data_IF_218784829764
#
_entry.id   IF_218784829764
#
_cell.length_a   1.000
_cell.length_b   1.000
_cell.length_c   1.000
_cell.angle_alpha   90.00
_cell.angle_beta   90.00
_cell.angle_gamma   90.00
#
_symmetry.space_group_name_H-M   'P 1'
#
loop_
_entity.id
_entity.type
_entity.pdbx_description
1 polymer ?
#
# COMPACT_ATOMS: atom_id res chain seq x y z
N UNK A 1 -46.46 15.25 115.73
CA UNK A 1 -45.65 16.41 116.60
C UNK A 1 -46.39 15.82 117.88
N UNK A 2 -46.87 16.64 119.26
CA UNK A 2 -47.30 16.11 119.97
C UNK A 2 -48.28 17.26 120.17
N UNK A 3 -49.73 17.11 121.27
CA UNK A 3 -49.21 16.67 122.43
C UNK A 3 -50.96 16.46 123.40
N UNK A 4 -50.79 16.19 124.29
CA UNK A 4 -51.47 15.92 125.88
C UNK A 4 -52.80 15.91 125.59
N UNK A 5 -53.82 15.34 127.09
CA UNK A 5 -53.40 15.43 127.87
C UNK A 5 -54.65 14.73 128.90
N UNK A 6 -54.87 13.70 130.14
CA UNK A 6 -54.92 13.53 131.11
C UNK A 6 -56.11 14.08 132.14
N UNK A 7 -56.82 13.24 132.42
CA UNK A 7 -56.58 12.62 133.96
C UNK A 7 -57.38 12.24 134.95
N UNK A 8 -57.01 11.13 136.06
CA UNK A 8 -57.65 10.61 137.27
C UNK A 8 -58.96 11.00 137.54
N UNK A 9 -59.98 10.91 138.64
CA UNK A 9 -59.77 9.51 140.26
C UNK A 9 -60.85 9.90 140.88
N UNK A 10 -61.09 8.77 141.32
CA UNK A 10 -60.21 8.10 142.69
C UNK A 10 -61.35 7.44 144.30
N UNK A 11 -62.03 6.78 144.08
CA UNK A 11 -62.73 6.35 145.84
C UNK A 11 -63.67 7.34 146.69
N UNK A 12 -63.74 6.70 147.64
CA UNK A 12 -63.73 5.79 148.68
C UNK A 12 -65.22 5.73 149.90
N UNK A 13 -65.91 4.93 150.37
CA UNK A 13 -66.17 4.63 151.54
C UNK A 13 -67.05 5.42 152.20
N UNK A 14 -68.00 4.93 153.34
CA UNK A 14 -68.10 4.18 154.17
C UNK A 14 -69.07 4.30 155.49
N UNK A 15 -69.49 3.65 156.24
CA UNK A 15 -70.26 3.34 157.70
C UNK A 15 -71.27 4.22 158.05
N UNK A 16 -71.97 4.05 158.90
CA UNK A 16 -72.28 2.60 160.36
C UNK A 16 -73.32 3.28 161.39
N UNK A 17 -73.75 2.12 162.13
CA UNK A 17 -74.25 1.95 163.40
C UNK A 17 -75.51 3.25 163.64
N UNK A 18 -76.76 2.67 164.35
CA UNK A 18 -76.86 2.02 165.98
C UNK A 18 -77.59 3.14 166.69
N UNK A 19 -78.18 2.95 167.76
CA UNK A 19 -79.18 1.78 168.32
C UNK A 19 -80.12 2.65 169.34
N UNK A 20 -80.70 1.62 170.12
CA UNK A 20 -81.49 1.36 171.87
C UNK A 20 -83.34 1.55 170.99
N UNK A 21 -83.85 0.84 172.00
CA UNK A 21 -84.35 0.38 173.09
C UNK A 21 -85.30 1.29 173.73
N UNK A 22 -86.16 0.44 173.95
CA UNK A 22 -86.95 0.18 174.77
C UNK A 22 -88.73 -0.68 175.06
N UNK A 23 -88.90 -1.66 176.17
CA UNK A 23 -90.17 -1.70 176.69
C UNK A 23 -91.27 -2.17 175.62
N UNK A 24 -91.70 -3.27 176.02
CA UNK A 24 -92.37 -4.36 174.86
C UNK A 24 -93.59 -4.37 175.57
N UNK A 25 -94.92 -4.28 175.02
CA UNK A 25 -96.17 -4.82 175.26
C UNK A 25 -96.26 -6.17 175.15
N UNK A 26 -97.57 -6.72 175.37
CA UNK A 26 -98.26 -8.11 174.81
C UNK A 26 -97.84 -8.59 173.68
N UNK A 27 -97.59 -10.11 173.59
CA UNK A 27 -97.38 -10.77 172.53
C UNK A 27 -98.26 -10.66 170.97
N UNK A 28 -99.66 -9.85 171.24
CA UNK A 28 -100.14 -9.28 170.14
C UNK A 28 -99.50 -8.79 168.93
N UNK A 29 -98.73 -7.60 169.03
CA UNK A 29 -98.16 -6.49 168.71
C UNK A 29 -97.03 -7.08 167.84
N UNK A 30 -95.96 -7.51 168.12
CA UNK A 30 -95.09 -8.41 167.83
C UNK A 30 -94.85 -8.91 165.97
N UNK A 31 -96.41 -9.46 166.36
CA UNK A 31 -96.49 -9.86 165.00
C UNK A 31 -96.86 -8.88 163.74
N UNK A 32 -97.69 -7.91 163.97
CA UNK A 32 -97.49 -6.66 162.97
C UNK A 32 -96.38 -5.99 162.28
N UNK A 33 -95.50 -5.88 163.49
CA UNK A 33 -94.01 -5.37 162.60
C UNK A 33 -93.25 -6.36 162.23
N UNK A 34 -93.41 -7.57 161.88
CA UNK A 34 -92.77 -8.34 161.09
C UNK A 34 -93.53 -8.57 159.88
N UNK A 35 -94.58 -8.46 159.64
CA UNK A 35 -95.43 -8.29 158.23
C UNK A 35 -95.05 -6.75 157.70
N UNK A 36 -94.72 -5.68 158.42
CA UNK A 36 -94.41 -4.22 157.48
C UNK A 36 -92.74 -4.43 157.18
N UNK A 37 -91.86 -4.91 157.90
CA UNK A 37 -90.40 -5.06 157.68
C UNK A 37 -90.47 -6.22 156.04
N UNK A 38 -91.12 -7.07 156.32
CA UNK A 38 -91.22 -8.19 154.93
C UNK A 38 -91.69 -7.91 153.54
N UNK A 39 -92.89 -6.62 153.79
CA UNK A 39 -93.12 -5.98 152.66
C UNK A 39 -92.16 -4.72 152.45
N UNK A 40 -91.50 -4.35 152.99
CA UNK A 40 -90.18 -3.15 152.44
C UNK A 40 -89.26 -3.87 151.67
N UNK A 41 -89.00 -5.25 152.04
CA UNK A 41 -87.88 -6.04 151.46
C UNK A 41 -88.56 -6.36 150.05
N UNK A 42 -89.96 -6.71 150.15
CA UNK A 42 -90.15 -7.20 148.46
C UNK A 42 -90.78 -6.18 147.52
N UNK A 43 -90.51 -5.20 148.19
CA UNK A 43 -90.56 -3.66 147.47
C UNK A 43 -89.17 -3.53 147.20
N UNK A 44 -88.37 -3.01 147.41
CA UNK A 44 -86.56 -3.27 146.90
C UNK A 44 -86.33 -4.73 146.38
N UNK A 45 -86.53 -5.15 146.57
CA UNK A 45 -86.62 -6.91 145.65
C UNK A 45 -87.10 -6.34 143.85
N UNK A 46 -87.94 -6.34 144.12
CA UNK A 46 -88.76 -5.66 142.96
C UNK A 46 -88.46 -4.62 142.09
N UNK A 47 -87.75 -3.64 142.51
CA UNK A 47 -87.25 -2.73 141.98
C UNK A 47 -86.02 -3.11 141.66
N UNK A 48 -84.95 -3.53 142.39
CA UNK A 48 -83.96 -4.07 141.96
C UNK A 48 -84.08 -4.91 140.47
N UNK A 49 -84.95 -5.95 140.57
CA UNK A 49 -85.12 -6.88 139.76
C UNK A 49 -85.31 -6.26 138.31
N UNK A 50 -86.41 -5.14 138.48
CA UNK A 50 -86.37 -4.20 137.28
C UNK A 50 -85.72 -3.27 136.78
N UNK A 51 -84.82 -2.48 137.81
CA UNK A 51 -83.43 -2.44 137.18
C UNK A 51 -82.20 -3.00 136.79
N UNK A 52 -82.39 -4.43 136.66
CA UNK A 52 -81.57 -5.17 136.09
C UNK A 52 -82.05 -5.47 134.94
N UNK A 53 -83.44 -5.88 134.75
CA UNK A 53 -83.75 -5.97 133.24
C UNK A 53 -83.79 -4.70 132.28
N UNK A 54 -84.16 -3.44 132.77
CA UNK A 54 -83.48 -2.46 132.12
C UNK A 54 -82.04 -2.34 131.89
N UNK A 55 -81.06 -3.00 132.45
CA UNK A 55 -79.69 -2.92 132.15
C UNK A 55 -79.16 -3.82 131.25
N UNK A 56 -80.02 -4.93 131.58
CA UNK A 56 -79.62 -6.06 130.29
C UNK A 56 -80.27 -5.32 129.18
N UNK A 57 -81.35 -5.03 129.18
CA UNK A 57 -82.31 -4.49 127.65
C UNK A 57 -81.20 -3.41 127.24
N UNK A 58 -80.62 -2.68 128.20
CA UNK A 58 -79.82 -1.50 127.65
C UNK A 58 -78.48 -1.89 126.86
N UNK A 59 -77.80 -2.91 127.56
CA UNK A 59 -76.84 -4.15 126.84
C UNK A 59 -76.76 -4.51 125.97
N UNK A 60 -78.03 -5.06 125.36
CA UNK A 60 -78.61 -5.87 124.44
C UNK A 60 -78.88 -4.91 123.37
N UNK A 61 -79.32 -3.95 123.93
CA UNK A 61 -79.31 -3.14 122.75
C UNK A 61 -78.36 -2.09 122.26
N UNK A 62 -77.33 -2.16 123.51
CA UNK A 62 -75.96 -1.65 122.74
C UNK A 62 -74.89 -2.38 121.92
N UNK A 63 -75.29 -3.93 122.06
CA UNK A 63 -74.55 -4.72 121.64
C UNK A 63 -75.31 -5.07 120.34
N UNK A 64 -76.41 -4.86 120.03
CA UNK A 64 -77.33 -4.97 118.51
C UNK A 64 -76.82 -3.46 117.95
N UNK A 65 -76.37 -2.36 118.54
CA UNK A 65 -75.91 -1.15 117.55
C UNK A 65 -74.84 -1.49 117.21
N UNK A 66 -74.12 -2.27 118.17
CA UNK A 66 -72.43 -2.24 118.01
C UNK A 66 -72.14 -3.24 116.50
N UNK A 67 -72.83 -4.32 116.78
CA UNK A 67 -73.28 -5.24 115.56
C UNK A 67 -73.80 -4.62 114.13
N UNK A 68 -74.90 -3.84 114.56
CA UNK A 68 -75.47 -2.61 113.16
C UNK A 68 -74.41 -1.76 112.77
N UNK A 69 -73.52 -1.23 113.86
CA UNK A 69 -72.33 -0.72 113.15
C UNK A 69 -71.44 -1.44 112.86
N UNK A 70 -70.82 -2.78 113.38
CA UNK A 70 -70.08 -3.43 112.35
C UNK A 70 -70.79 -3.75 111.07
N UNK A 71 -71.65 -3.85 110.91
CA UNK A 71 -71.91 -4.25 109.34
C UNK A 71 -72.38 -3.45 108.55
N UNK A 72 -72.67 -2.00 108.79
CA UNK A 72 -72.38 -0.88 107.76
C UNK A 72 -71.36 -0.63 108.10
N UNK A 73 -70.48 -1.05 108.23
CA UNK A 73 -68.76 -0.84 108.24
C UNK A 73 -68.17 -1.81 107.08
N UNK A 74 -68.86 -3.25 107.47
CA UNK A 74 -68.73 -4.34 106.94
C UNK A 74 -69.03 -3.64 105.37
N UNK A 75 -70.28 -3.48 105.51
CA UNK A 75 -71.23 -3.29 103.49
C UNK A 75 -70.36 -1.78 103.15
N UNK A 76 -70.17 -1.10 103.66
CA UNK A 76 -69.13 -0.04 102.95
C UNK A 76 -68.05 -0.39 102.80
N UNK A 77 -67.03 -1.25 103.29
CA UNK A 77 -65.94 -1.60 102.42
C UNK A 77 -66.22 -2.63 102.00
N UNK A 78 -66.69 -3.09 101.50
CA UNK A 78 -67.41 -3.78 100.36
C UNK A 78 -67.60 -3.16 99.21
N UNK A 79 -68.62 -1.96 99.67
CA UNK A 79 -68.95 -1.38 98.24
C UNK A 79 -67.30 -0.06 97.95
N UNK A 80 -66.96 0.17 98.88
CA UNK A 80 -65.24 0.84 98.36
C UNK A 80 -64.96 -0.40 97.09
N UNK A 81 -64.66 -1.35 97.81
CA UNK A 81 -64.21 -2.31 97.06
C UNK A 81 -64.85 -2.72 95.80
N UNK A 82 -66.05 -2.64 95.87
CA UNK A 82 -66.74 -2.78 94.39
C UNK A 82 -66.55 -1.59 93.36
N UNK A 83 -66.51 -0.11 94.09
CA UNK A 83 -65.58 1.03 93.38
C UNK A 83 -64.36 0.84 92.90
N UNK A 84 -63.57 0.31 93.55
CA UNK A 84 -62.52 0.02 93.21
C UNK A 84 -62.11 -0.95 92.19
N UNK A 85 -62.74 -2.15 92.45
CA UNK A 85 -62.71 -3.09 91.21
C UNK A 85 -63.94 -2.58 90.10
N UNK A 86 -64.10 -1.89 89.46
CA UNK A 86 -65.30 -1.24 89.08
C UNK A 86 -64.69 -0.24 88.00
N UNK A 87 -63.46 0.78 88.60
CA UNK A 87 -62.79 1.47 88.26
C UNK A 87 -61.50 1.05 87.38
N UNK A 88 -60.98 0.06 88.07
CA UNK A 88 -59.46 -0.88 87.84
C UNK A 88 -60.39 -1.66 86.72
N UNK A 89 -61.20 -2.07 85.95
CA UNK A 89 -62.04 -2.34 85.04
C UNK A 89 -61.63 -1.49 83.68
N UNK A 90 -62.44 -0.56 83.67
CA UNK A 90 -62.57 0.45 83.22
C UNK A 90 -61.59 1.18 82.85
N UNK A 91 -60.53 1.30 83.86
CA UNK A 91 -58.93 1.94 83.48
C UNK A 91 -58.22 0.76 82.36
N UNK A 92 -58.66 -0.50 83.04
CA UNK A 92 -57.71 -2.01 81.91
C UNK A 92 -58.39 -1.68 80.02
N UNK A 93 -60.06 -1.04 80.39
CA UNK A 93 -60.72 -1.52 79.32
C UNK A 93 -60.26 -0.49 79.03
N UNK A 94 -60.40 1.16 78.94
CA UNK A 94 -59.57 2.12 78.07
C UNK A 94 -58.67 1.96 77.86
N UNK A 95 -57.30 1.97 78.58
CA UNK A 95 -55.87 0.94 77.67
C UNK A 95 -56.02 -0.04 76.72
N UNK A 96 -57.11 -0.79 76.69
CA UNK A 96 -57.08 -1.90 75.51
C UNK A 96 -57.64 -1.33 74.47
N UNK A 97 -58.95 -0.34 74.50
CA UNK A 97 -59.06 0.34 73.41
C UNK A 97 -58.26 1.40 73.01
N UNK A 98 -57.60 1.71 73.69
CA UNK A 98 -56.52 3.18 73.47
C UNK A 98 -55.11 2.04 72.71
N UNK A 99 -55.07 0.53 73.08
CA UNK A 99 -53.98 0.07 72.16
C UNK A 99 -54.48 -0.40 70.77
N UNK A 100 -55.69 -0.89 70.90
CA UNK A 100 -56.41 -1.18 69.80
C UNK A 100 -56.78 -0.31 68.93
N UNK A 101 -56.66 0.76 69.25
CA UNK A 101 -57.03 2.31 68.26
C UNK A 101 -55.35 2.55 67.89
N UNK A 102 -54.72 2.65 68.06
CA UNK A 102 -53.27 2.72 67.87
C UNK A 102 -52.68 1.44 67.10
N UNK A 103 -53.03 0.50 67.03
CA UNK A 103 -52.61 -0.66 66.34
C UNK A 103 -53.34 -0.59 65.26
N UNK A 104 -54.76 0.15 65.36
CA UNK A 104 -55.61 -0.02 64.13
C UNK A 104 -55.21 1.39 63.36
N UNK A 105 -54.62 2.27 63.59
CA UNK A 105 -54.08 3.25 62.79
C UNK A 105 -52.45 2.95 62.12
N UNK A 106 -51.82 2.21 62.87
CA UNK A 106 -50.75 1.85 62.58
C UNK A 106 -50.91 0.80 61.24
N UNK A 107 -51.48 0.06 61.35
CA UNK A 107 -52.05 -0.76 59.95
C UNK A 107 -52.85 -0.47 59.17
N UNK A 108 -53.43 1.17 59.44
CA UNK A 108 -53.98 1.70 58.68
C UNK A 108 -53.14 2.76 57.29
N UNK A 109 -52.11 3.04 58.15
CA UNK A 109 -50.51 3.59 58.14
C UNK A 109 -49.73 2.87 57.22
N UNK A 110 -49.55 1.46 57.32
CA UNK A 110 -48.61 0.35 56.85
C UNK A 110 -49.45 -0.34 55.38
N UNK A 111 -51.04 -0.33 55.42
CA UNK A 111 -51.66 -0.42 54.60
C UNK A 111 -51.52 0.66 53.31
N UNK A 112 -51.91 2.23 53.96
CA UNK A 112 -51.52 3.14 52.75
C UNK A 112 -50.02 3.19 52.35
N UNK A 113 -48.78 3.14 52.63
CA UNK A 113 -47.24 2.98 52.63
C UNK A 113 -47.41 1.68 51.83
N UNK A 114 -47.69 0.61 52.20
CA UNK A 114 -47.97 -0.67 50.95
C UNK A 114 -48.22 0.16 49.41
N UNK A 115 -49.67 0.60 49.69
CA UNK A 115 -50.26 0.52 48.43
C UNK A 115 -49.38 1.67 47.68
N UNK A 116 -49.16 2.70 48.34
CA UNK A 116 -48.09 3.97 47.94
C UNK A 116 -47.16 3.42 46.91
N UNK A 117 -45.80 2.64 47.83
CA UNK A 117 -44.78 1.38 46.98
C UNK A 117 -45.54 1.03 45.87
N UNK A 118 -46.44 0.28 46.28
CA UNK A 118 -46.87 -0.48 44.94
C UNK A 118 -47.59 0.73 43.62
N UNK A 119 -48.08 1.45 44.00
CA UNK A 119 -48.44 2.40 43.06
C UNK A 119 -47.02 2.95 42.22
N UNK A 120 -46.16 3.16 43.18
CA UNK A 120 -44.88 3.84 42.63
C UNK A 120 -43.82 2.69 41.98
N UNK A 121 -43.69 1.33 42.25
CA UNK A 121 -43.30 0.07 41.66
C UNK A 121 -44.00 -0.17 40.11
N UNK A 122 -45.84 0.10 40.29
CA UNK A 122 -46.11 0.20 39.44
C UNK A 122 -45.83 1.10 37.99
N UNK A 123 -45.62 2.25 38.54
CA UNK A 123 -45.03 3.83 37.28
C UNK A 123 -44.38 3.78 36.97
N UNK A 124 -43.13 3.38 37.96
CA UNK A 124 -41.80 3.05 37.25
C UNK A 124 -41.41 1.98 36.35
N UNK A 125 -42.27 0.88 36.67
CA UNK A 125 -41.98 -0.38 35.54
C UNK A 125 -42.79 -0.05 34.42
N UNK A 126 -43.78 0.77 34.22
CA UNK A 126 -44.67 1.30 33.11
C UNK A 126 -43.48 2.42 32.18
N UNK A 127 -43.23 3.57 33.33
CA UNK A 127 -42.27 4.37 32.53
C UNK A 127 -41.13 3.36 31.97
N UNK A 128 -40.72 2.71 32.43
CA UNK A 128 -38.98 1.75 32.72
C UNK A 128 -39.54 0.89 30.91
N UNK A 129 -40.88 0.57 30.75
CA UNK A 129 -41.51 -0.07 29.40
C UNK A 129 -41.73 0.89 28.22
N UNK A 130 -42.30 1.99 28.76
CA UNK A 130 -42.27 2.85 27.56
C UNK A 130 -40.95 3.38 27.13
N UNK A 131 -39.60 3.72 28.16
CA UNK A 131 -38.75 3.82 27.78
C UNK A 131 -37.89 2.92 26.79
N UNK A 132 -38.13 1.81 27.06
CA UNK A 132 -37.44 0.22 26.55
C UNK A 132 -38.51 0.35 25.32
N UNK A 133 -39.21 0.35 24.61
CA UNK A 133 -40.54 0.41 23.59
C UNK A 133 -39.91 1.88 22.47
N UNK A 134 -39.41 2.93 23.66
CA UNK A 134 -38.81 4.13 22.62
C UNK A 134 -38.01 4.08 22.20
N UNK A 135 -36.87 3.14 22.99
CA UNK A 135 -35.72 3.38 22.66
C UNK A 135 -35.14 1.81 21.42
N UNK A 136 -36.46 0.89 21.61
CA UNK A 136 -36.55 -0.24 20.56
C UNK A 136 -37.13 0.17 19.12
N UNK A 137 -37.46 1.48 19.28
CA UNK A 137 -38.54 1.97 18.11
C UNK A 137 -36.85 3.25 17.53
N UNK A 138 -36.68 3.55 18.20
CA UNK A 138 -35.54 4.37 17.41
C UNK A 138 -34.43 3.84 17.16
N UNK A 139 -33.92 2.44 17.58
CA UNK A 139 -33.07 1.56 16.77
C UNK A 139 -33.32 0.97 15.92
N UNK A 140 -34.28 0.42 15.59
CA UNK A 140 -35.47 0.26 14.39
C UNK A 140 -35.29 1.22 13.39
N UNK A 141 -35.73 2.33 13.33
CA UNK A 141 -35.65 3.52 12.68
C UNK A 141 -33.93 4.14 11.80
N UNK A 142 -33.20 3.37 13.12
CA UNK A 142 -31.84 4.32 12.90
C UNK A 142 -31.18 2.98 11.98
N UNK A 143 -31.57 1.39 12.04
CA UNK A 143 -31.18 0.68 11.55
C UNK A 143 -31.80 0.73 10.26
N UNK A 144 -32.83 0.97 9.46
CA UNK A 144 -33.64 1.06 8.32
C UNK A 144 -32.81 2.20 7.68
N UNK A 145 -32.81 3.43 8.16
CA UNK A 145 -31.68 4.64 7.69
C UNK A 145 -30.15 4.01 7.61
N UNK A 146 -29.69 3.39 8.43
CA UNK A 146 -28.22 2.46 7.96
C UNK A 146 -28.30 1.55 6.67
N UNK A 147 -29.59 0.92 6.76
CA UNK A 147 -30.10 0.30 5.52
C UNK A 147 -29.54 0.67 4.19
N UNK A 148 -30.60 2.01 4.11
CA UNK A 148 -31.21 2.45 3.09
C UNK A 148 -29.49 3.60 2.80
N UNK A 149 -29.21 4.02 3.31
CA UNK A 149 -27.75 4.42 3.27
C UNK A 149 -26.71 3.57 2.09
N UNK A 150 -26.48 2.30 3.30
CA UNK A 150 -25.44 1.35 2.52
C UNK A 150 -26.05 0.97 1.34
N UNK A 151 -27.41 1.42 0.76
CA UNK A 151 -27.72 0.87 -0.26
C UNK A 151 -27.11 1.77 -1.49
N UNK A 152 -28.11 2.90 -1.06
CA UNK A 152 -27.19 4.44 -1.69
C UNK A 152 -25.99 4.39 -1.78
N UNK A 153 -24.91 3.77 -0.96
CA UNK A 153 -23.64 3.86 -1.15
C UNK A 153 -23.10 3.02 -2.27
N UNK A 154 -23.58 1.46 -2.08
CA UNK A 154 -23.38 0.39 -3.08
C UNK A 154 -24.06 1.23 -4.69
N UNK A 155 -25.28 1.92 -4.45
CA UNK A 155 -25.47 2.01 -6.12
C UNK A 155 -24.42 3.31 -6.57
N UNK A 156 -24.11 4.07 -5.43
CA UNK A 156 -23.01 5.29 -6.08
C UNK A 156 -21.63 4.86 -6.50
N UNK A 157 -21.00 3.28 -5.89
CA UNK A 157 -20.17 2.65 -6.03
C UNK A 157 -19.79 2.14 -7.52
N UNK A 158 -21.54 1.81 -7.88
CA UNK A 158 -21.69 1.06 -9.16
C UNK A 158 -21.50 2.29 -10.20
N UNK A 159 -22.16 3.27 -10.11
CA UNK A 159 -22.30 4.12 -10.92
C UNK A 159 -20.52 4.91 -11.51
N UNK A 160 -20.14 5.20 -10.22
CA UNK A 160 -18.56 5.44 -10.83
C UNK A 160 -17.63 4.09 -11.02
N UNK A 161 -18.16 2.87 -10.73
CA UNK A 161 -17.24 2.11 -11.51
C UNK A 161 -17.62 1.83 -12.91
N UNK A 162 -19.01 1.99 -13.04
CA UNK A 162 -19.56 2.27 -15.10
C UNK A 162 -18.93 2.97 -15.44
N UNK A 163 -19.29 4.53 -14.49
CA UNK A 163 -17.99 5.56 -15.47
C UNK A 163 -16.99 5.48 -15.89
N UNK A 164 -16.02 4.78 -14.64
CA UNK A 164 -14.91 4.62 -15.08
C UNK A 164 -14.79 2.95 -16.13
N UNK A 165 -15.74 2.62 -16.20
CA UNK A 165 -15.29 1.25 -17.36
C UNK A 165 -15.99 2.18 -19.09
N UNK A 166 -16.70 3.21 -18.31
CA UNK A 166 -17.22 4.15 -20.18
C UNK A 166 -16.10 4.80 -20.14
N UNK A 167 -15.05 5.81 -19.19
CA UNK A 167 -13.83 6.44 -19.80
C UNK A 167 -12.56 5.15 -19.89
N UNK A 168 -12.66 4.30 -19.52
CA UNK A 168 -11.52 3.05 -20.14
C UNK A 168 -11.91 2.50 -21.23
N UNK A 169 -13.51 2.31 -21.80
CA UNK A 169 -13.66 2.19 -23.49
C UNK A 169 -13.53 3.27 -24.60
N UNK A 170 -13.71 4.51 -24.45
CA UNK A 170 -13.46 5.38 -24.82
C UNK A 170 -11.65 5.40 -24.98
N UNK A 171 -10.68 5.45 -23.77
CA UNK A 171 -9.54 5.69 -23.85
C UNK A 171 -8.72 4.41 -25.34
N UNK A 172 -9.33 3.65 -25.21
CA UNK A 172 -9.37 2.10 -25.61
C UNK A 172 -9.47 2.31 -26.95
N UNK A 173 -11.00 3.05 -27.64
CA UNK A 173 -11.00 3.33 -28.76
C UNK A 173 -9.97 4.44 -29.41
N UNK A 174 -9.74 5.68 -28.27
CA UNK A 174 -9.00 6.72 -28.90
C UNK A 174 -7.64 6.07 -29.19
N UNK A 175 -7.05 5.56 -28.15
CA UNK A 175 -5.76 4.90 -28.87
C UNK A 175 -6.26 3.54 -30.03
N UNK A 176 -7.07 2.89 -30.31
CA UNK A 176 -7.46 2.52 -31.65
C UNK A 176 -7.26 2.55 -32.89
N UNK A 177 -7.73 4.13 -32.18
CA UNK A 177 -8.09 5.32 -33.53
C UNK A 177 -6.58 5.99 -34.22
N UNK A 178 -5.95 6.52 -32.82
CA UNK A 178 -4.59 6.51 -33.04
C UNK A 178 -3.59 5.67 -33.69
N UNK A 179 -3.67 4.36 -33.39
CA UNK A 179 -2.69 3.06 -34.03
C UNK A 179 -2.90 3.17 -35.25
N UNK A 180 -4.32 3.34 -35.45
CA UNK A 180 -5.32 3.24 -37.35
C UNK A 180 -4.84 4.15 -37.63
N UNK A 181 -4.23 5.79 -37.64
CA UNK A 181 -3.70 6.69 -38.49
C UNK A 181 -2.16 6.81 -38.34
N UNK A 182 -1.56 6.23 -37.34
CA UNK A 182 0.02 6.03 -37.62
C UNK A 182 0.22 4.84 -38.41
N UNK A 183 -0.58 3.63 -38.66
CA UNK A 183 -0.59 2.47 -39.43
C UNK A 183 -0.36 2.92 -40.82
N UNK A 184 -1.49 4.18 -41.06
CA UNK A 184 -2.15 4.60 -41.98
C UNK A 184 -0.67 5.99 -42.57
N UNK A 185 -0.31 6.06 -41.45
CA UNK A 185 1.14 7.01 -41.84
C UNK A 185 2.19 6.56 -42.55
N UNK A 186 2.80 5.43 -41.70
CA UNK A 186 3.82 4.27 -41.89
C UNK A 186 3.19 3.93 -43.64
N UNK A 187 2.40 3.73 -43.68
CA UNK A 187 1.71 2.52 -45.58
C UNK A 187 1.73 3.53 -46.18
N UNK A 188 1.71 4.94 -46.26
CA UNK A 188 1.93 6.15 -46.77
C UNK A 188 3.32 6.00 -46.94
N UNK A 189 3.95 6.30 -46.24
CA UNK A 189 5.39 6.83 -46.24
C UNK A 189 5.83 5.65 -46.76
N UNK A 190 5.78 4.38 -46.42
CA UNK A 190 6.52 3.30 -46.76
C UNK A 190 6.57 3.79 -49.03
N UNK A 191 5.25 3.98 -49.20
CA UNK A 191 4.49 3.75 -50.35
C UNK A 191 5.24 5.00 -51.30
N UNK A 192 5.38 6.08 -50.31
CA UNK A 192 6.13 7.16 -50.89
C UNK A 192 7.69 7.09 -50.89
N UNK A 193 8.35 6.21 -50.04
CA UNK A 193 9.41 5.93 -50.27
C UNK A 193 9.99 5.24 -51.44
N UNK A 194 8.70 3.81 -52.08
CA UNK A 194 8.83 3.15 -52.78
C UNK A 194 8.69 3.43 -54.17
N UNK A 195 7.94 4.75 -53.98
CA UNK A 195 8.16 5.77 -55.37
C UNK A 195 9.32 6.62 -55.70
N UNK A 196 9.84 7.27 -54.50
CA UNK A 196 10.81 7.70 -54.40
C UNK A 196 12.38 6.54 -54.97
N UNK A 197 12.63 5.91 -54.55
CA UNK A 197 13.52 4.81 -54.88
C UNK A 197 13.17 4.38 -56.19
N UNK A 198 12.36 3.91 -56.54
CA UNK A 198 11.81 3.19 -58.21
C UNK A 198 12.11 4.38 -59.09
N UNK A 199 11.61 6.01 -58.59
CA UNK A 199 12.33 6.97 -59.49
C UNK A 199 13.53 7.53 -59.99
N UNK A 200 14.24 6.85 -58.91
CA UNK A 200 15.95 7.32 -58.54
C UNK A 200 16.34 6.42 -59.54
N UNK A 201 15.96 4.70 -59.61
CA UNK A 201 16.58 3.76 -60.72
C UNK A 201 15.74 3.97 -61.68
N UNK A 202 14.97 4.42 -62.33
CA UNK A 202 14.35 4.91 -63.99
C UNK A 202 15.51 5.88 -63.82
N UNK A 203 16.00 7.01 -63.22
CA UNK A 203 16.59 8.23 -63.79
C UNK A 203 18.07 7.48 -63.55
N UNK A 204 18.69 6.55 -63.13
CA UNK A 204 20.18 6.23 -63.01
C UNK A 204 20.04 5.57 -64.42
N UNK A 205 19.00 4.26 -64.44
CA UNK A 205 18.69 3.80 -65.63
C UNK A 205 18.45 4.45 -67.32
N UNK A 206 18.02 5.78 -67.10
CA UNK A 206 18.12 6.46 -68.77
C UNK A 206 19.15 7.50 -68.60
N UNK A 207 20.26 7.87 -67.37
CA UNK A 207 21.22 8.40 -67.80
C UNK A 207 22.40 7.32 -68.37
N UNK A 208 22.75 6.34 -67.58
CA UNK A 208 23.43 5.17 -67.97
C UNK A 208 22.87 4.60 -69.99
N UNK A 209 21.47 4.53 -70.08
CA UNK A 209 21.41 4.34 -71.52
C UNK A 209 21.59 5.94 -72.68
N UNK A 210 21.69 6.81 -71.72
CA UNK A 210 22.29 8.39 -72.46
C UNK A 210 23.30 8.19 -72.93
N UNK A 211 25.04 7.75 -71.73
CA UNK A 211 25.70 7.84 -71.10
C UNK A 211 26.24 6.75 -72.14
N UNK A 212 25.73 5.23 -72.29
CA UNK A 212 25.76 4.60 -74.07
C UNK A 212 25.66 4.79 -74.93
N UNK A 213 24.76 5.97 -75.17
CA UNK A 213 24.24 6.02 -76.53
C UNK A 213 25.40 6.78 -77.10
N UNK A 214 25.64 8.44 -76.10
CA UNK A 214 27.01 9.14 -76.41
C UNK A 214 28.12 8.36 -76.48
N UNK A 215 28.66 7.40 -75.79
CA UNK A 215 29.90 6.63 -75.64
C UNK A 215 30.00 6.18 -77.68
N UNK A 216 28.44 5.39 -77.82
CA UNK A 216 28.65 4.98 -79.26
C UNK A 216 28.59 5.64 -79.96
N UNK A 217 28.04 7.08 -80.03
CA UNK A 217 28.17 8.24 -81.10
C UNK A 217 29.81 8.81 -81.20
N UNK A 218 30.06 8.70 -80.21
CA UNK A 218 31.59 8.66 -80.25
C UNK A 218 32.51 8.47 -80.85
N UNK A 219 32.65 6.48 -80.54
CA UNK A 219 33.14 5.70 -81.26
C UNK A 219 32.70 5.84 -82.90
N UNK A 220 31.16 5.89 -83.56
CA UNK A 220 30.66 6.30 -84.53
C UNK A 220 31.52 7.47 -85.19
N UNK A 221 31.55 8.28 -84.68
CA UNK A 221 32.10 9.54 -85.17
C UNK A 221 33.73 9.29 -85.54
N UNK A 222 34.16 8.69 -84.33
CA UNK A 222 36.01 8.52 -84.29
C UNK A 222 36.57 7.39 -85.40
N UNK A 223 35.47 6.02 -86.00
CA UNK A 223 35.13 5.44 -87.16
C UNK A 223 35.22 6.16 -88.09
N UNK A 224 33.63 7.17 -88.64
CA UNK A 224 33.80 7.40 -89.55
C UNK A 224 35.06 8.67 -89.91
N UNK A 225 35.42 9.35 -88.80
CA UNK A 225 36.60 9.91 -89.52
C UNK A 225 37.69 9.05 -90.07
N UNK A 226 38.16 7.91 -89.03
CA UNK A 226 38.97 7.46 -89.27
C UNK A 226 38.90 6.63 -91.16
N UNK A 227 37.59 6.36 -91.36
CA UNK A 227 37.57 5.72 -93.17
C UNK A 227 37.63 6.96 -93.98
N UNK A 228 37.21 8.20 -93.51
CA UNK A 228 37.19 9.39 -94.32
C UNK A 228 38.72 9.70 -94.85
N UNK A 229 39.48 9.35 -93.50
CA UNK A 229 40.98 10.31 -94.00
C UNK A 229 41.53 8.33 -94.72
N UNK A 230 41.27 7.34 -94.45
CA UNK A 230 41.72 6.30 -94.85
C UNK A 230 40.72 6.74 -96.91
N UNK A 231 39.76 6.94 -96.77
CA UNK A 231 39.54 7.40 -98.57
C UNK A 231 40.05 8.21 -99.02
N UNK A 232 40.66 9.85 -98.19
CA UNK A 232 41.51 10.13 -98.38
C UNK A 232 42.80 9.80 -98.77
N UNK A 233 43.50 9.01 -98.16
CA UNK A 233 44.87 8.60 -98.64
C UNK A 233 44.90 7.48 -99.63
N UNK A 234 43.37 6.67 -99.86
CA UNK A 234 43.45 5.72 -100.70
C UNK A 234 42.71 6.85 -102.46
N UNK A 235 42.36 7.84 -101.93
CA UNK A 235 42.49 8.80 -103.31
C UNK A 235 43.54 9.67 -103.65
N UNK A 236 44.56 9.86 -102.57
CA UNK A 236 45.92 10.37 -102.62
C UNK A 236 46.46 9.38 -103.12
N UNK A 237 46.96 8.07 -102.93
CA UNK A 237 47.67 7.28 -103.44
C UNK A 237 47.13 6.41 -105.11
N UNK A 238 45.77 6.35 -105.60
CA UNK A 238 45.25 6.34 -106.48
C UNK A 238 45.42 7.82 -107.78
N UNK A 239 45.69 8.84 -107.29
CA UNK A 239 46.42 10.06 -107.64
C UNK A 239 47.68 10.28 -108.33
N UNK A 240 48.63 9.39 -106.99
CA UNK A 240 50.11 9.40 -107.25
C UNK A 240 50.44 8.30 -108.46
N UNK A 241 49.20 7.36 -107.92
CA UNK A 241 49.79 5.99 -109.41
C UNK A 241 48.84 6.24 -110.57
N UNK A 242 47.96 7.56 -110.87
CA UNK A 242 47.66 8.27 -112.34
C UNK A 242 48.62 8.68 -112.41
N UNK A 243 49.47 9.55 -111.71
CA UNK A 243 50.45 10.41 -112.07
C UNK A 243 51.62 9.51 -112.47
N UNK A 244 52.28 9.10 -111.63
CA UNK A 244 52.74 7.73 -112.36
C UNK A 244 52.75 7.12 -113.59
N UNK A 245 51.63 6.70 -113.71
CA UNK A 245 51.54 6.46 -115.15
C UNK A 245 51.47 6.99 -115.81
N UNK A 246 51.09 7.88 -115.83
CA UNK A 246 50.72 9.47 -116.76
C UNK A 246 52.40 9.73 -116.97
N UNK A 247 53.19 9.88 -116.01
CA UNK A 247 54.45 10.65 -116.44
C UNK A 247 55.48 9.21 -117.26
N UNK A 248 55.06 7.85 -116.72
CA UNK A 248 55.52 6.69 -117.34
C UNK A 248 54.65 7.03 -118.92
N UNK A 249 53.46 7.59 -119.03
CA UNK A 249 53.34 7.59 -120.59
C UNK A 249 53.95 9.09 -121.60
N UNK A 250 54.51 9.86 -120.45
CA UNK A 250 54.91 11.01 -120.59
C UNK A 250 55.94 10.93 -121.24
N UNK A 251 57.04 9.81 -120.42
CA UNK A 251 58.40 9.76 -120.43
C UNK A 251 58.21 8.50 -121.78
N UNK A 252 57.40 8.27 -122.41
CA UNK A 252 57.44 7.21 -122.97
C UNK A 252 57.21 7.48 -123.92
N UNK A 253 56.28 8.99 -123.52
CA UNK A 253 55.95 9.63 -125.63
C UNK A 253 57.00 10.15 -125.67
N UNK A 254 57.25 10.97 -125.09
CA UNK A 254 58.75 11.69 -124.93
C UNK A 254 60.01 10.76 -125.47
N UNK A 255 60.37 9.40 -124.70
CA UNK A 255 61.09 8.44 -125.78
C UNK A 255 60.67 7.85 -126.81
N UNK A 256 59.82 7.68 -127.12
CA UNK A 256 59.38 7.76 -128.62
C UNK A 256 59.37 8.74 -129.90
N UNK A 257 59.36 9.88 -128.84
CA UNK A 257 60.05 11.31 -129.81
C UNK A 257 61.66 10.88 -129.86
N UNK A 258 62.56 10.97 -128.63
CA UNK A 258 64.21 10.73 -128.73
C UNK A 258 64.00 9.65 -129.68
N UNK A 259 63.26 8.58 -129.49
CA UNK A 259 63.77 7.58 -130.25
C UNK A 259 63.75 7.44 -131.78
N UNK A 260 62.50 8.20 -131.83
CA UNK A 260 62.31 8.57 -133.31
C UNK A 260 63.48 9.68 -134.17
N UNK A 261 64.12 10.86 -133.39
CA UNK A 261 65.41 11.60 -133.39
C UNK A 261 66.29 10.87 -133.51
N UNK A 262 66.63 9.55 -132.55
CA UNK A 262 67.38 8.74 -132.62
C UNK A 262 67.60 7.59 -133.37
N UNK A 263 66.27 7.29 -133.84
CA UNK A 263 65.93 6.57 -135.72
C UNK A 263 66.69 7.16 -136.88
N UNK A 264 65.98 9.13 -136.95
CA UNK A 264 67.20 9.42 -137.95
C UNK A 264 68.42 9.97 -137.80
N UNK A 265 69.13 10.06 -136.24
CA UNK A 265 70.76 10.36 -136.43
C UNK A 265 70.95 8.25 -136.01
N UNK A 266 70.56 6.99 -136.00
CA UNK A 266 71.28 6.23 -135.89
C UNK A 266 70.96 6.27 -137.86
N UNK A 267 69.82 6.45 -138.75
CA UNK A 267 69.90 6.32 -140.20
C UNK A 267 71.26 7.10 -140.45
N UNK A 268 72.15 8.45 -139.40
CA UNK A 268 73.80 8.62 -139.95
C UNK A 268 74.61 7.89 -139.58
N UNK A 269 74.00 7.17 -138.22
CA UNK A 269 75.34 6.57 -137.28
C UNK A 269 75.56 4.82 -137.57
N UNK A 270 74.50 4.45 -138.26
CA UNK A 270 74.59 2.87 -138.69
C UNK A 270 75.73 2.86 -139.77
N UNK A 271 75.70 4.07 -140.91
CA UNK A 271 76.47 4.34 -141.76
C UNK A 271 78.11 4.36 -141.37
N UNK A 272 78.17 4.28 -139.68
CA UNK A 272 79.75 4.87 -138.64
C UNK A 272 79.94 3.29 -138.35
N UNK A 273 79.01 3.00 -137.53
CA UNK A 273 79.22 2.32 -136.86
C UNK A 273 79.23 0.26 -136.76
N UNK A 274 79.55 0.32 -138.29
CA UNK A 274 79.82 -1.06 -138.76
C UNK A 274 80.97 -1.35 -138.64
N UNK A 275 81.91 -0.09 -137.58
CA UNK A 275 83.23 -0.59 -137.58
C UNK A 275 83.74 -0.42 -136.22
N UNK A 276 82.16 -0.69 -135.60
CA UNK A 276 82.30 -0.73 -133.56
C UNK A 276 81.74 -1.86 -133.01
N UNK A 277 81.85 -2.50 -133.56
CA UNK A 277 80.96 -3.87 -133.35
C UNK A 277 81.63 -5.04 -133.03
N UNK A 278 82.97 -4.98 -133.34
CA UNK A 278 83.93 -6.28 -133.14
C UNK A 278 84.02 -6.03 -131.47
N UNK A 279 84.61 -5.12 -130.77
CA UNK A 279 84.87 -4.66 -129.35
C UNK A 279 83.82 -5.61 -128.28
N UNK A 280 82.43 -4.91 -127.97
CA UNK A 280 81.69 -4.82 -126.87
C UNK A 280 81.52 -6.31 -126.53
N UNK A 281 82.18 -7.41 -127.76
CA UNK A 281 81.36 -9.38 -127.82
C UNK A 281 82.79 -9.89 -126.39
N UNK A 282 83.31 -8.90 -125.49
CA UNK A 282 84.67 -9.58 -124.62
C UNK A 282 84.20 -9.29 -123.53
N UNK A 283 83.44 -8.36 -123.03
CA UNK A 283 83.57 -7.45 -121.73
C UNK A 283 82.18 -8.45 -121.18
N UNK A 284 81.62 -8.99 -121.82
CA UNK A 284 79.98 -9.54 -121.26
C UNK A 284 80.57 -10.93 -120.51
N UNK A 285 81.52 -11.15 -120.58
CA UNK A 285 82.03 -12.59 -120.09
C UNK A 285 82.09 -12.83 -118.46
N UNK A 286 82.37 -11.79 -117.84
CA UNK A 286 83.35 -11.46 -116.66
C UNK A 286 82.38 -11.29 -115.20
N UNK A 287 81.18 -10.54 -115.50
CA UNK A 287 80.68 -9.92 -114.36
C UNK A 287 79.22 -10.97 -113.66
N UNK A 288 79.12 -11.94 -114.26
CA UNK A 288 77.99 -13.63 -113.54
C UNK A 288 77.91 -13.68 -112.14
N UNK A 289 79.69 -13.84 -112.15
CA UNK A 289 80.03 -14.61 -110.49
C UNK A 289 79.91 -14.03 -109.12
N UNK A 290 80.74 -12.20 -109.06
CA UNK A 290 80.19 -11.98 -108.16
C UNK A 290 78.56 -11.41 -107.76
N UNK A 291 77.52 -11.23 -108.73
CA UNK A 291 76.16 -11.09 -108.31
C UNK A 291 75.54 -12.39 -107.58
N UNK A 292 76.14 -13.59 -107.33
CA UNK A 292 75.55 -14.63 -107.09
C UNK A 292 75.81 -14.69 -105.29
N UNK A 293 76.93 -14.66 -105.33
CA UNK A 293 77.64 -14.47 -103.88
C UNK A 293 77.02 -13.25 -103.27
N UNK A 294 76.60 -12.14 -103.55
CA UNK A 294 75.98 -11.42 -102.50
C UNK A 294 74.42 -11.65 -102.27
N UNK A 295 73.72 -12.14 -103.17
CA UNK A 295 72.39 -12.59 -103.37
C UNK A 295 72.09 -12.97 -102.02
N UNK A 296 72.85 -14.50 -101.89
CA UNK A 296 72.56 -15.55 -100.76
C UNK A 296 73.01 -14.61 -99.75
N UNK A 297 74.14 -13.34 -99.48
CA UNK A 297 74.67 -12.67 -97.80
C UNK A 297 73.02 -11.66 -97.62
N UNK A 298 72.62 -11.36 -98.75
CA UNK A 298 71.09 -10.74 -98.71
C UNK A 298 70.37 -11.56 -97.59
N UNK A 299 70.19 -13.01 -98.29
CA UNK A 299 69.02 -13.65 -97.80
C UNK A 299 69.45 -13.88 -96.54
N UNK A 300 70.44 -14.52 -95.82
CA UNK A 300 70.99 -14.67 -94.38
C UNK A 300 70.54 -13.70 -93.93
N UNK A 301 71.09 -12.88 -93.81
CA UNK A 301 70.86 -11.33 -93.04
C UNK A 301 69.23 -10.74 -92.43
N UNK A 302 68.69 -11.02 -93.92
CA UNK A 302 67.03 -10.91 -93.84
C UNK A 302 66.22 -11.81 -92.49
N UNK A 303 66.86 -13.56 -92.50
CA UNK A 303 66.42 -13.85 -92.02
C UNK A 303 66.43 -14.01 -90.41
N UNK A 304 68.28 -13.47 -90.52
CA UNK A 304 68.65 -13.06 -88.97
C UNK A 304 67.64 -11.45 -88.50
N UNK A 305 67.32 -10.42 -89.35
CA UNK A 305 66.49 -9.74 -88.70
C UNK A 305 65.34 -10.33 -88.01
N UNK A 306 64.53 -10.65 -89.50
CA UNK A 306 63.32 -11.63 -88.90
C UNK A 306 63.28 -12.00 -87.49
N UNK A 307 64.37 -12.87 -87.03
CA UNK A 307 64.15 -14.03 -85.72
C UNK A 307 64.70 -12.32 -84.70
N UNK A 308 65.18 -11.56 -85.25
CA UNK A 308 65.46 -10.64 -84.16
C UNK A 308 64.53 -9.17 -83.77
N UNK A 309 63.61 -9.12 -84.77
CA UNK A 309 61.99 -8.74 -84.66
C UNK A 309 61.01 -9.20 -84.28
N UNK A 310 61.09 -10.76 -84.20
CA UNK A 310 60.31 -11.39 -83.15
C UNK A 310 60.77 -11.30 -81.71
N UNK A 311 62.05 -11.53 -81.19
CA UNK A 311 62.94 -11.43 -80.18
C UNK A 311 62.53 -9.75 -79.42
N UNK A 312 62.41 -9.08 -80.09
CA UNK A 312 62.03 -7.69 -80.03
C UNK A 312 60.95 -7.31 -79.52
N UNK A 313 60.12 -8.04 -79.98
CA UNK A 313 58.16 -8.04 -79.96
C UNK A 313 57.68 -9.03 -78.71
N UNK A 314 58.64 -10.07 -78.34
CA UNK A 314 58.30 -11.07 -77.42
C UNK A 314 58.36 -10.50 -75.94
N UNK A 315 59.88 -10.10 -75.81
CA UNK A 315 60.55 -8.92 -74.96
C UNK A 315 59.87 -7.90 -74.66
N UNK A 316 59.32 -6.65 -75.55
CA UNK A 316 58.54 -5.79 -75.06
C UNK A 316 57.36 -6.62 -74.29
N UNK A 317 56.38 -7.42 -75.00
CA UNK A 317 55.41 -8.23 -74.11
C UNK A 317 55.76 -8.52 -72.77
N UNK A 318 57.06 -9.22 -72.75
CA UNK A 318 57.03 -9.59 -71.49
C UNK A 318 57.35 -8.69 -70.88
N UNK A 319 58.06 -7.35 -71.24
CA UNK A 319 58.25 -6.13 -70.24
C UNK A 319 56.69 -5.38 -69.49
N UNK A 320 55.77 -5.27 -70.46
CA UNK A 320 54.60 -5.31 -70.45
C UNK A 320 54.06 -6.01 -68.78
N UNK A 321 53.95 -7.30 -69.66
CA UNK A 321 53.46 -8.00 -68.31
C UNK A 321 54.39 -8.02 -66.90
N UNK A 322 55.63 -7.91 -66.98
CA UNK A 322 56.30 -7.78 -66.14
C UNK A 322 56.00 -6.25 -65.15
N UNK A 323 55.54 -5.16 -65.56
CA UNK A 323 55.31 -4.06 -65.06
C UNK A 323 53.90 -3.97 -64.59
N UNK A 324 52.73 -4.91 -65.35
CA UNK A 324 51.36 -5.00 -64.58
C UNK A 324 51.66 -5.96 -63.41
N UNK A 325 52.62 -6.95 -63.68
CA UNK A 325 52.56 -8.43 -61.90
C UNK A 325 53.27 -7.13 -60.73
N UNK A 326 54.06 -6.09 -61.31
CA UNK A 326 54.92 -5.43 -60.32
C UNK A 326 53.59 -4.34 -59.27
N UNK A 327 53.06 -3.60 -60.73
CA UNK A 327 51.81 -3.25 -60.04
C UNK A 327 50.88 -3.79 -58.84
N UNK A 328 50.65 -4.86 -59.54
CA UNK A 328 49.74 -5.99 -58.50
C UNK A 328 50.26 -6.24 -57.48
N UNK A 329 51.68 -6.98 -57.84
CA UNK A 329 52.36 -7.03 -56.05
C UNK A 329 52.44 -5.62 -55.30
N UNK A 330 52.75 -4.53 -55.81
CA UNK A 330 52.67 -3.23 -55.01
C UNK A 330 51.56 -2.83 -54.49
N UNK A 331 50.16 -3.07 -55.30
CA UNK A 331 48.70 -3.35 -54.43
C UNK A 331 48.41 -4.00 -53.47
N UNK A 332 48.87 -5.25 -53.61
CA UNK A 332 48.70 -6.19 -52.58
C UNK A 332 48.99 -6.42 -51.45
N UNK A 333 50.72 -5.88 -51.54
CA UNK A 333 51.32 -5.17 -50.38
C UNK A 333 50.38 -4.25 -49.43
N UNK A 334 50.00 -2.86 -50.21
CA UNK A 334 49.73 -1.95 -49.59
C UNK A 334 48.11 -2.32 -48.96
N UNK A 335 47.22 -3.47 -49.63
CA UNK A 335 46.16 -4.05 -49.19
C UNK A 335 46.34 -5.05 -47.64
N UNK A 336 47.90 -5.55 -47.66
CA UNK A 336 47.85 -6.29 -46.80
C UNK A 336 48.63 -5.96 -45.55
N UNK A 337 49.36 -4.57 -45.73
CA UNK A 337 49.47 -3.46 -44.21
C UNK A 337 48.47 -2.94 -44.28
N UNK A 338 47.26 -2.84 -44.36
CA UNK A 338 46.32 -2.35 -44.38
C UNK A 338 45.35 -3.40 -43.33
N UNK A 339 45.65 -4.46 -43.52
CA UNK A 339 44.73 -5.14 -43.13
C UNK A 339 45.44 -5.67 -41.42
N UNK A 340 46.92 -5.61 -42.12
CA UNK A 340 47.86 -5.78 -40.47
C UNK A 340 47.38 -4.86 -39.68
N UNK A 341 47.34 -3.33 -40.23
CA UNK A 341 46.83 -2.43 -39.02
C UNK A 341 45.26 -2.10 -38.59
N UNK A 342 44.75 -2.59 -39.46
CA UNK A 342 43.36 -2.98 -38.79
C UNK A 342 43.22 -4.38 -37.90
N UNK A 343 43.94 -5.46 -38.34
CA UNK A 343 44.21 -6.51 -37.17
C UNK A 343 44.71 -5.95 -36.01
N UNK A 344 45.80 -5.40 -36.12
CA UNK A 344 46.32 -4.73 -34.34
C UNK A 344 45.24 -3.84 -34.05
N UNK A 345 44.53 -2.89 -34.31
CA UNK A 345 43.77 -2.51 -33.63
C UNK A 345 42.71 -3.22 -32.77
N UNK A 346 42.25 -3.85 -33.79
CA UNK A 346 41.56 -4.97 -33.49
C UNK A 346 41.70 -5.66 -31.99
N UNK A 347 42.59 -6.36 -32.06
CA UNK A 347 43.71 -6.78 -31.24
C UNK A 347 43.69 -5.97 -29.88
N UNK A 348 44.39 -4.58 -30.37
CA UNK A 348 44.16 -3.59 -28.99
C UNK A 348 42.75 -3.94 -28.61
N UNK A 349 41.92 -2.98 -29.18
CA UNK A 349 40.57 -3.32 -28.32
C UNK A 349 39.82 -4.11 -28.04
N UNK A 350 40.61 -5.28 -28.39
CA UNK A 350 39.98 -6.86 -27.66
C UNK A 350 40.21 -6.59 -26.55
N UNK A 351 41.75 -6.53 -26.19
CA UNK A 351 42.45 -6.69 -25.13
C UNK A 351 41.74 -5.72 -24.14
N UNK A 352 41.96 -4.38 -24.69
CA UNK A 352 41.18 -3.24 -23.65
C UNK A 352 39.77 -3.44 -22.99
N UNK A 353 39.24 -4.06 -23.91
CA UNK A 353 38.41 -4.49 -23.12
C UNK A 353 37.88 -5.99 -22.32
N UNK A 354 39.04 -7.02 -22.62
CA UNK A 354 39.04 -7.81 -21.77
C UNK A 354 39.51 -6.98 -20.34
N UNK A 355 40.79 -6.56 -20.23
CA UNK A 355 41.33 -6.13 -19.30
C UNK A 355 40.22 -5.28 -18.37
N UNK A 356 39.28 -3.98 -19.32
CA UNK A 356 37.81 -3.62 -18.55
C UNK A 356 36.73 -4.79 -18.02
N UNK A 357 36.57 -5.87 -18.44
CA UNK A 357 35.55 -6.60 -17.81
C UNK A 357 36.32 -7.19 -16.71
N UNK A 358 37.36 -7.77 -16.83
CA UNK A 358 38.46 -8.26 -15.57
C UNK A 358 38.13 -7.22 -14.32
N UNK A 359 38.17 -5.98 -14.71
CA UNK A 359 38.49 -4.97 -13.71
C UNK A 359 36.83 -4.77 -13.26
N UNK A 360 36.42 -4.23 -13.90
CA UNK A 360 34.60 -4.90 -13.17
C UNK A 360 34.17 -5.60 -12.34
N UNK A 361 34.66 -6.98 -12.75
CA UNK A 361 34.30 -8.29 -12.43
C UNK A 361 34.58 -8.41 -10.89
N UNK A 362 35.95 -7.82 -10.77
CA UNK A 362 37.50 -7.97 -9.36
C UNK A 362 36.34 -6.59 -8.33
N UNK A 363 35.58 -5.40 -8.98
CA UNK A 363 35.07 -4.43 -8.79
C UNK A 363 33.85 -4.67 -7.62
N UNK A 364 32.97 -5.19 -8.47
CA UNK A 364 31.59 -6.06 -8.10
C UNK A 364 32.20 -7.07 -6.94
N UNK A 365 32.94 -8.26 -7.17
CA UNK A 365 33.68 -9.16 -6.04
C UNK A 365 33.77 -8.33 -4.74
N UNK A 366 34.52 -7.27 -4.89
CA UNK A 366 35.13 -6.77 -3.81
C UNK A 366 33.96 -6.10 -2.84
N UNK A 367 32.64 -5.33 -4.07
CA UNK A 367 31.59 -4.57 -3.46
C UNK A 367 30.86 -5.50 -2.70
N UNK A 368 30.67 -7.00 -3.45
CA UNK A 368 30.15 -7.77 -2.75
C UNK A 368 30.76 -8.69 -1.47
N UNK A 369 31.88 -8.53 -1.17
CA UNK A 369 32.78 -9.10 -0.61
C UNK A 369 32.32 -8.10 0.50
N UNK A 370 33.09 -6.92 0.19
CA UNK A 370 32.85 -5.94 1.42
C UNK A 370 31.34 -5.84 2.32
N UNK A 371 29.97 -5.66 0.91
CA UNK A 371 28.79 -6.19 2.08
C UNK A 371 28.29 -7.51 2.31
N UNK A 372 29.10 -8.00 1.89
CA UNK A 372 28.49 -9.64 3.08
C UNK A 372 29.40 -10.18 3.97
N UNK A 373 31.07 -9.24 3.89
CA UNK A 373 31.37 -9.55 5.37
C UNK A 373 30.37 -8.03 6.64
N UNK A 374 30.53 -7.54 5.75
CA UNK A 374 29.78 -6.35 7.00
C UNK A 374 28.54 -6.72 7.43
N UNK A 375 27.37 -7.42 6.69
CA UNK A 375 26.43 -8.38 6.94
C UNK A 375 26.52 -9.34 8.24
N UNK A 376 27.48 -10.12 7.46
CA UNK A 376 27.89 -11.42 8.53
C UNK A 376 28.39 -10.54 10.32
N UNK A 377 29.18 -9.95 9.75
CA UNK A 377 29.46 -8.92 11.06
C UNK A 377 28.35 -8.04 11.83
N UNK A 378 27.46 -7.49 11.39
CA UNK A 378 26.32 -6.79 11.97
C UNK A 378 25.50 -8.25 12.78
N UNK A 379 25.55 -9.36 11.49
CA UNK A 379 24.86 -10.96 12.37
C UNK A 379 25.27 -11.42 13.45
N UNK A 380 26.78 -11.34 13.17
CA UNK A 380 27.40 -11.73 14.40
C UNK A 380 26.88 -11.05 15.97
N UNK A 381 27.49 -9.74 15.71
CA UNK A 381 26.90 -8.59 16.53
C UNK A 381 25.39 -8.80 17.39
N UNK A 382 24.86 -8.96 16.52
CA UNK A 382 23.35 -8.86 17.06
C UNK A 382 22.91 -10.39 17.83
N UNK A 383 23.26 -11.24 17.39
CA UNK A 383 24.00 -12.65 17.94
C UNK A 383 24.12 -12.51 19.20
N UNK A 384 25.48 -12.24 19.57
CA UNK A 384 26.19 -12.05 20.75
C UNK A 384 25.48 -10.82 21.95
N UNK A 385 24.37 -9.64 20.87
CA UNK A 385 23.92 -9.12 21.68
C UNK A 385 22.47 -9.87 22.63
N UNK A 386 21.90 -11.00 21.36
CA UNK A 386 20.72 -12.09 21.72
C UNK A 386 21.32 -12.87 23.04
N UNK A 387 22.09 -13.39 22.35
CA UNK A 387 23.27 -14.24 23.75
C UNK A 387 22.77 -13.73 24.74
N UNK A 388 23.70 -12.86 24.86
CA UNK A 388 23.84 -11.82 26.17
C UNK A 388 22.56 -11.08 26.84
N UNK A 389 21.31 -10.93 26.14
CA UNK A 389 19.80 -10.53 26.31
C UNK A 389 19.63 -12.14 26.72
N UNK A 390 19.48 -13.17 26.23
CA UNK A 390 18.79 -14.41 26.94
C UNK A 390 19.76 -14.57 28.10
N UNK A 391 20.77 -14.00 27.99
CA UNK A 391 21.63 -14.79 29.53
C UNK A 391 21.29 -14.03 30.98
N UNK A 392 20.92 -13.03 30.60
CA UNK A 392 20.33 -11.57 31.61
C UNK A 392 18.68 -12.06 31.41
N UNK A 393 18.08 -12.66 31.08
CA UNK A 393 16.95 -12.96 31.25
C UNK A 393 16.40 -14.28 31.80
N UNK A 394 17.32 -15.18 31.55
CA UNK A 394 17.34 -16.55 32.13
C UNK A 394 17.89 -16.55 34.14
N UNK A 395 19.07 -15.47 33.90
CA UNK A 395 19.20 -15.11 35.25
C UNK A 395 18.20 -14.88 36.06
N UNK A 396 17.67 -13.14 35.37
CA UNK A 396 16.49 -12.72 36.07
C UNK A 396 15.49 -13.89 36.50
N UNK A 397 14.78 -14.50 35.73
CA UNK A 397 14.15 -15.69 36.06
C UNK A 397 14.15 -16.39 36.73
N UNK A 398 15.93 -17.04 37.02
CA UNK A 398 16.03 -17.55 38.51
C UNK A 398 16.14 -17.20 39.37
N UNK A 399 16.41 -15.74 39.68
CA UNK A 399 16.36 -14.85 40.93
C UNK A 399 15.30 -14.71 41.63
N UNK A 400 14.24 -14.44 40.18
CA UNK A 400 12.56 -13.95 40.66
C UNK A 400 12.29 -15.39 40.71
N UNK A 401 11.76 -15.53 42.04
CA UNK A 401 11.12 -17.04 42.58
C UNK A 401 9.53 -17.03 42.06
N UNK A 402 9.24 -16.62 41.06
CA UNK A 402 7.91 -16.41 40.05
C UNK A 402 7.83 -18.09 39.69
N UNK A 403 6.62 -18.26 39.83
CA UNK A 403 5.95 -19.99 39.13
C UNK A 403 6.19 -19.85 37.56
N UNK A 404 6.92 -21.08 37.00
CA UNK A 404 7.41 -21.41 35.62
C UNK A 404 6.02 -20.95 34.62
N UNK A 405 4.55 -21.14 35.32
CA UNK A 405 3.44 -21.50 34.74
C UNK A 405 3.37 -19.95 34.31
N UNK A 406 2.88 -18.85 35.49
CA UNK A 406 2.61 -17.91 35.44
C UNK A 406 3.65 -17.04 34.13
N UNK A 407 5.29 -17.22 34.15
CA UNK A 407 5.85 -16.55 33.61
C UNK A 407 5.43 -16.91 32.15
N UNK A 408 5.29 -18.36 31.62
CA UNK A 408 5.10 -18.61 30.19
C UNK A 408 3.77 -18.00 29.95
N UNK A 409 3.06 -17.67 30.32
CA UNK A 409 1.52 -17.41 30.37
C UNK A 409 1.65 -15.89 29.72
N UNK A 410 2.35 -14.90 31.09
CA UNK A 410 2.84 -13.49 30.36
C UNK A 410 3.69 -13.15 29.33
N UNK A 411 4.85 -14.57 29.13
CA UNK A 411 5.37 -14.30 28.01
C UNK A 411 5.23 -14.42 26.79
N UNK A 412 4.13 -15.87 26.29
CA UNK A 412 3.46 -15.66 25.56
C UNK A 412 1.86 -14.75 25.18
N UNK A 413 1.97 -13.84 26.35
CA UNK A 413 0.74 -12.88 25.80
C UNK A 413 1.29 -11.85 25.76
N UNK A 414 2.92 -11.29 25.43
CA UNK A 414 3.44 -10.44 25.17
C UNK A 414 3.80 -10.66 24.31
N UNK A 415 4.58 -11.60 23.71
CA UNK A 415 5.23 -12.17 22.37
C UNK A 415 3.83 -12.08 21.27
N UNK A 416 2.73 -12.31 21.95
CA UNK A 416 1.26 -12.51 20.71
C UNK A 416 1.10 -10.62 20.58
N UNK A 417 1.12 -10.25 21.33
CA UNK A 417 1.24 -8.48 21.73
C UNK A 417 2.14 -7.72 20.46
N UNK A 418 3.48 -8.50 20.71
CA UNK A 418 5.14 -8.10 19.85
C UNK A 418 4.25 -8.67 18.20
N UNK A 419 3.72 -9.53 18.11
CA UNK A 419 3.44 -9.99 16.79
C UNK A 419 2.75 -9.23 16.13
N UNK A 420 1.37 -8.86 16.69
CA UNK A 420 0.45 -8.51 16.19
C UNK A 420 1.07 -6.81 16.04
N UNK A 421 1.68 -6.47 17.02
CA UNK A 421 2.38 -4.84 16.71
C UNK A 421 2.89 -4.81 15.24
N UNK A 422 4.34 -6.14 15.44
CA UNK A 422 5.34 -6.06 14.11
C UNK A 422 4.11 -6.15 12.94
N UNK A 423 3.09 -6.93 12.67
CA UNK A 423 2.12 -7.49 11.78
C UNK A 423 1.34 -5.36 11.46
N UNK A 424 1.33 -4.83 12.31
CA UNK A 424 0.61 -3.56 12.22
C UNK A 424 1.83 -2.88 11.71
N UNK A 425 2.97 -2.32 11.88
CA UNK A 425 4.18 -1.46 11.80
C UNK A 425 4.39 -2.22 9.56
N UNK A 426 4.43 -3.84 9.10
CA UNK A 426 4.64 -4.78 8.09
C UNK A 426 3.25 -3.99 7.06
N UNK A 427 2.40 -3.68 7.82
CA UNK A 427 0.90 -3.01 7.36
C UNK A 427 1.01 -1.60 7.01
N UNK A 428 1.46 -0.83 7.99
CA UNK A 428 2.18 0.97 8.02
C UNK A 428 2.89 0.93 6.69
N UNK A 429 4.10 -0.25 6.36
CA UNK A 429 5.26 0.17 6.20
C UNK A 429 4.78 -0.16 4.64
N UNK A 430 3.66 -0.78 4.19
CA UNK A 430 3.47 -1.39 2.82
C UNK A 430 2.28 -0.21 2.54
N UNK A 431 1.36 0.30 3.28
CA UNK A 431 0.45 1.44 3.14
C UNK A 431 1.04 3.08 2.79
N UNK A 432 2.49 3.12 3.50
CA UNK A 432 3.55 4.36 3.40
C UNK A 432 4.22 3.87 1.84
N UNK A 433 4.34 2.30 1.38
CA UNK A 433 4.71 2.54 0.55
C UNK A 433 3.51 2.77 -0.78
N UNK A 434 2.60 2.34 -0.67
CA UNK A 434 1.33 2.06 -1.35
C UNK A 434 1.33 3.98 -1.28
N UNK A 435 1.23 5.17 -0.65
CA UNK A 435 0.68 5.75 -0.96
C UNK A 435 2.28 6.97 -1.70
N UNK A 436 3.23 6.35 -1.02
CA UNK A 436 4.55 7.19 -2.03
C UNK A 436 4.38 6.82 -3.61
N UNK A 437 4.11 5.51 -3.81
CA UNK A 437 3.91 5.25 -5.43
C UNK A 437 2.79 5.77 -5.64
N UNK A 438 1.55 5.67 -5.13
CA UNK A 438 0.83 6.77 -5.68
C UNK A 438 1.07 8.38 -5.67
N UNK A 439 1.87 9.16 -5.21
CA UNK A 439 1.97 10.01 -4.89
C UNK A 439 3.00 10.61 -5.98
N UNK A 440 4.06 9.32 -6.18
CA UNK A 440 5.15 9.57 -7.51
C UNK A 440 4.23 8.96 -8.73
N UNK A 441 3.61 8.56 -8.71
CA UNK A 441 2.85 8.16 -10.42
C UNK A 441 1.74 9.67 -10.49
N UNK A 442 0.62 10.15 -9.15
CA UNK A 442 0.23 11.62 -9.79
C UNK A 442 1.47 12.87 -9.84
N UNK A 443 2.80 12.85 -9.44
CA UNK A 443 3.41 13.91 -10.08
C UNK A 443 4.10 13.75 -11.57
N UNK A 444 4.37 12.33 -11.42
CA UNK A 444 4.69 11.63 -12.81
C UNK A 444 3.57 12.23 -14.24
N UNK A 445 2.08 12.23 -13.97
CA UNK A 445 1.37 12.51 -14.47
C UNK A 445 0.88 14.10 -14.31
N UNK A 446 1.23 14.66 -13.38
CA UNK A 446 1.42 16.39 -13.34
C UNK A 446 2.30 16.66 -14.29
N UNK A 447 3.34 16.27 -14.04
CA UNK A 447 4.76 16.52 -14.90
C UNK A 447 4.59 16.18 -16.58
N UNK A 448 3.46 15.07 -16.76
CA UNK A 448 3.35 14.83 -18.16
C UNK A 448 2.80 16.11 -18.70
N UNK A 449 1.38 16.33 -18.12
CA UNK A 449 0.00 17.21 -18.13
C UNK A 449 0.82 18.83 -18.51
N UNK A 450 1.95 18.78 -17.13
CA UNK A 450 2.54 20.52 -17.56
C UNK A 450 3.02 20.46 -18.69
N UNK A 451 3.98 19.38 -19.31
CA UNK A 451 4.54 19.02 -20.54
C UNK A 451 3.69 19.89 -21.95
N UNK A 452 2.54 18.51 -21.71
CA UNK A 452 1.46 18.68 -22.63
C UNK A 452 0.97 19.91 -22.95
N UNK A 453 1.03 20.91 -21.58
CA UNK A 453 0.73 22.51 -22.00
C UNK A 453 1.57 23.58 -22.55
N UNK A 454 2.85 22.93 -22.34
CA UNK A 454 3.70 23.47 -22.63
C UNK A 454 4.82 24.30 -21.76
N UNK A 455 4.39 23.99 -20.42
CA UNK A 455 5.35 24.57 -19.01
C UNK A 455 6.18 24.05 -18.54
N UNK A 456 7.20 23.93 -18.79
CA UNK A 456 8.51 22.93 -18.15
C UNK A 456 8.59 23.27 -16.44
N UNK A 457 8.60 22.36 -16.14
CA UNK A 457 8.47 22.00 -14.44
C UNK A 457 9.66 23.19 -13.74
N UNK A 458 11.08 22.84 -14.60
CA UNK A 458 12.38 24.25 -14.28
C UNK A 458 11.91 25.12 -14.04
N UNK A 459 11.07 25.87 -14.59
CA UNK A 459 10.75 27.58 -14.87
C UNK A 459 9.56 27.67 -13.37
N UNK A 460 8.89 26.68 -13.16
CA UNK A 460 7.54 27.26 -11.83
C UNK A 460 8.20 27.61 -10.62
N UNK A 461 9.87 27.45 -10.17
CA UNK A 461 10.35 27.31 -8.94
C UNK A 461 10.27 26.37 -7.90
N UNK A 462 9.58 25.31 -8.38
CA UNK A 462 9.05 24.32 -7.17
C UNK A 462 9.73 23.32 -6.98
N UNK A 463 11.06 22.88 -8.03
CA UNK A 463 12.00 21.98 -7.17
C UNK A 463 12.60 21.90 -5.60
N UNK A 464 12.17 22.90 -5.12
CA UNK A 464 12.45 22.98 -3.68
C UNK A 464 11.91 22.45 -2.51
N UNK A 465 10.69 22.11 -3.34
CA UNK A 465 9.92 21.44 -2.08
C UNK A 465 9.50 19.67 -2.32
N UNK A 466 9.72 19.02 -3.37
CA UNK A 466 9.97 17.75 -4.25
C UNK A 466 11.07 17.17 -3.73
N UNK A 467 12.16 17.71 -3.44
CA UNK A 467 13.41 17.63 -3.15
C UNK A 467 13.55 16.66 -2.04
N UNK A 468 12.59 17.78 -0.88
CA UNK A 468 12.62 17.24 0.83
C UNK A 468 12.19 16.00 0.70
N UNK A 469 11.09 15.44 -0.05
CA UNK A 469 10.22 14.53 0.71
C UNK A 469 10.93 13.14 0.44
N UNK A 470 12.29 12.67 0.68
CA UNK A 470 12.63 11.47 0.70
C UNK A 470 13.22 11.13 2.26
N UNK A 471 11.62 10.58 2.28
CA UNK A 471 11.91 9.72 3.63
C UNK A 471 12.66 8.42 3.66
#
# INVERSE_FOLDING_TARGET
MAPKKKDAGKGKGKDAAAAAVDAGPSIQELQAQIDGITAERDKEAKQRNRSQIERDKLNCFMEIKKKEREHAEAELRIKDRQMEEIAEKHQTDLKAIHFFFSLQVFSQKMKHLLYEQQVLVSTVKGDNELALKLQREEAATRESQLLDEQRDLKDKIREVELSYEEQLKQMKQDHAKEITKMRREFDINAKDLLLKTEKKMRQVQAENDLRRKQEIHEIEERKNLHISELIKKHEKAFSEIKCYYNDITQNNLDLIKTLKEDINDMKRKEQANEKLMYEISQENKRLTEPLTRSLKEVESLRKQLDSHEKDRQSLLQLRGQHSDVLKHTSQLEWEYRIVLDKLEKVQADRDDLYARFEACVFDVQQKCGVKSTLLQRQVQVLGEQLEKKEAQLGEALGNGKMDPATVHLVKYGIDKMLEAKNQQIKTLYYELGRVTKAYTTIMRNFEAKLAEYGIPLPEMGLPHYISKIRL
#
